data_IF_839206180248
#
_entry.id   IF_839206180248
#
_cell.length_a   1.000
_cell.length_b   1.000
_cell.length_c   1.000
_cell.angle_alpha   90.00
_cell.angle_beta   90.00
_cell.angle_gamma   90.00
#
_symmetry.space_group_name_H-M   'P 1'
#
loop_
_entity.id
_entity.type
_entity.pdbx_description
1 polymer ?
#
# COMPACT_ATOMS: atom_id res chain seq x y z
N UNK A 1 -17.16 -6.68 14.81
CA UNK A 1 -16.89 -7.03 13.25
C UNK A 1 -17.28 -5.70 12.78
N UNK A 2 -15.75 -4.91 12.15
CA UNK A 2 -15.25 -3.82 11.79
C UNK A 2 -15.31 -4.14 10.33
N UNK A 3 -16.07 -2.67 9.86
CA UNK A 3 -16.55 -2.47 8.41
C UNK A 3 -15.92 -1.46 7.95
N UNK A 4 -14.42 -0.93 7.12
CA UNK A 4 -13.75 0.46 6.94
C UNK A 4 -14.15 -0.08 5.22
N UNK A 5 -14.53 1.47 5.38
CA UNK A 5 -15.08 2.20 3.94
C UNK A 5 -13.83 3.06 3.29
N UNK A 6 -13.18 3.09 2.47
CA UNK A 6 -12.44 3.86 1.95
C UNK A 6 -12.99 4.47 0.83
N UNK A 7 -12.74 6.08 0.77
CA UNK A 7 -13.13 7.25 -0.66
C UNK A 7 -12.07 7.68 -0.86
N UNK A 8 -11.70 7.56 -2.49
CA UNK A 8 -10.95 8.89 -2.79
C UNK A 8 -11.56 10.15 -3.14
N UNK A 9 -12.53 9.91 -2.96
CA UNK A 9 -13.57 11.73 -3.37
C UNK A 9 -14.19 11.91 -2.28
N UNK A 10 -14.93 12.70 -1.70
CA UNK A 10 -15.69 13.27 -0.83
C UNK A 10 -17.12 13.13 -1.59
N UNK A 11 -16.92 13.21 -2.94
CA UNK A 11 -18.24 13.10 -3.62
C UNK A 11 -19.33 11.63 -3.85
N UNK A 12 -17.97 11.08 -3.60
CA UNK A 12 -18.40 9.58 -2.74
C UNK A 12 -19.88 9.22 -1.22
N UNK A 13 -19.87 9.93 -0.99
CA UNK A 13 -19.96 9.42 0.59
C UNK A 13 -21.29 10.40 0.33
N UNK A 14 -22.36 10.16 -0.75
CA UNK A 14 -23.52 10.82 -1.29
C UNK A 14 -24.72 9.87 -0.58
N UNK A 15 -25.98 10.43 -1.03
CA UNK A 15 -27.49 9.80 -0.59
C UNK A 15 -27.09 8.34 -0.59
N UNK A 16 -26.81 7.87 -1.71
CA UNK A 16 -26.87 6.49 -1.79
C UNK A 16 -26.46 5.35 -1.09
N UNK A 17 -25.26 6.29 -0.87
CA UNK A 17 -24.56 5.69 -0.15
C UNK A 17 -24.88 5.44 1.58
N UNK A 18 -25.20 6.92 1.95
CA UNK A 18 -25.91 6.97 3.48
C UNK A 18 -27.36 5.69 3.66
N UNK A 19 -28.24 5.76 2.21
CA UNK A 19 -29.19 4.56 2.18
C UNK A 19 -28.80 3.31 2.03
N UNK A 20 -27.81 2.93 1.59
CA UNK A 20 -27.00 1.59 1.94
C UNK A 20 -26.45 1.16 3.30
N UNK A 21 -25.76 2.41 4.13
CA UNK A 21 -25.44 1.88 5.29
C UNK A 21 -26.51 1.88 6.33
N UNK A 22 -27.41 2.50 5.99
CA UNK A 22 -28.52 2.09 7.03
C UNK A 22 -29.36 0.90 6.83
N UNK A 23 -29.33 0.70 5.80
CA UNK A 23 -29.90 -0.61 5.37
C UNK A 23 -28.74 -1.68 6.01
N UNK A 24 -27.78 -1.76 5.76
CA UNK A 24 -26.67 -2.54 6.49
C UNK A 24 -26.79 -2.82 7.68
N UNK A 25 -26.86 -1.95 8.94
CA UNK A 25 -26.69 -1.64 9.92
C UNK A 25 -28.14 -0.85 10.95
N UNK A 26 -29.16 -1.49 10.10
CA UNK A 26 -30.47 -1.23 10.61
C UNK A 26 -30.68 -1.30 12.12
N UNK A 27 -30.37 -2.37 12.89
CA UNK A 27 -30.50 -2.80 13.85
C UNK A 27 -29.40 -2.53 14.85
N UNK A 28 -28.47 -1.80 14.32
CA UNK A 28 -27.61 -1.91 15.34
C UNK A 28 -26.57 -0.37 15.44
N UNK A 29 -26.32 -0.56 16.56
CA UNK A 29 -25.29 0.80 16.93
C UNK A 29 -24.22 1.33 16.27
N UNK A 30 -23.87 2.41 15.37
CA UNK A 30 -23.25 2.23 14.74
C UNK A 30 -21.82 3.82 15.44
N UNK A 31 -20.92 3.76 14.90
CA UNK A 31 -20.31 4.95 15.20
C UNK A 31 -19.34 4.72 13.80
N UNK A 32 -19.09 6.62 13.67
CA UNK A 32 -18.45 7.06 12.28
C UNK A 32 -17.32 7.89 12.47
N UNK A 33 -16.16 7.25 12.39
CA UNK A 33 -14.91 8.22 12.31
C UNK A 33 -14.68 8.11 11.10
N UNK A 34 -13.87 10.05 10.83
CA UNK A 34 -14.12 10.13 9.86
C UNK A 34 -12.40 10.44 9.94
N UNK A 35 -11.72 10.32 9.03
CA UNK A 35 -9.69 10.74 9.02
C UNK A 35 -9.56 11.25 7.22
N UNK A 36 -8.68 11.94 7.40
CA UNK A 36 -8.13 12.60 5.62
C UNK A 36 -6.91 10.89 5.98
N UNK A 37 -7.13 9.95 4.92
CA UNK A 37 -6.25 9.17 4.51
C UNK A 37 -5.72 9.21 3.48
N UNK A 38 -3.86 9.22 3.17
CA UNK A 38 -3.06 8.99 2.08
C UNK A 38 -2.89 7.73 1.73
N UNK A 39 -3.54 7.73 0.32
CA UNK A 39 -3.41 6.39 0.18
C UNK A 39 -1.60 6.72 -0.53
N UNK A 40 -1.11 4.91 0.26
CA UNK A 40 0.68 4.97 0.56
C UNK A 40 1.04 5.49 -1.18
N UNK A 41 0.01 5.16 -1.97
CA UNK A 41 0.46 5.48 -3.66
C UNK A 41 1.13 6.78 -3.61
N UNK A 42 -0.12 7.49 -3.55
CA UNK A 42 0.08 9.47 -3.64
C UNK A 42 1.06 9.80 -2.64
N UNK A 43 1.69 9.36 -1.34
CA UNK A 43 2.61 9.40 -0.94
C UNK A 43 3.58 9.15 -1.75
N UNK A 44 3.74 8.40 -2.03
CA UNK A 44 5.05 7.84 -2.44
C UNK A 44 4.93 8.76 -3.99
N UNK A 45 4.29 9.14 -4.59
CA UNK A 45 4.42 9.92 -6.11
C UNK A 45 4.14 11.09 -5.60
N UNK A 46 3.79 11.87 -4.18
CA UNK A 46 3.82 13.40 -3.99
C UNK A 46 5.10 14.25 -4.40
N UNK A 47 6.17 13.67 -4.16
CA UNK A 47 7.67 14.30 -4.71
C UNK A 47 7.77 13.94 -5.99
N UNK A 48 8.05 14.84 -7.03
CA UNK A 48 8.59 14.81 -8.04
C UNK A 48 9.52 13.78 -8.41
N UNK A 49 10.62 13.73 -7.76
CA UNK A 49 11.89 13.06 -7.55
C UNK A 49 11.78 11.53 -7.32
N UNK A 50 10.55 11.25 -6.55
CA UNK A 50 10.36 9.98 -5.83
C UNK A 50 9.50 9.40 -7.25
N UNK A 51 8.87 10.12 -8.03
CA UNK A 51 8.58 9.25 -9.05
C UNK A 51 9.42 9.11 -10.28
N UNK A 52 10.39 10.08 -10.61
CA UNK A 52 11.41 9.32 -11.33
C UNK A 52 12.55 8.39 -10.77
N UNK A 53 12.65 8.41 -9.63
CA UNK A 53 13.27 6.94 -8.86
C UNK A 53 11.99 6.09 -9.20
N UNK A 54 11.22 5.91 -9.17
CA UNK A 54 10.18 4.76 -9.05
C UNK A 54 10.15 4.25 -10.53
N UNK A 55 10.44 5.00 -11.23
CA UNK A 55 10.47 5.00 -13.00
C UNK A 55 11.32 4.41 -14.18
N UNK A 56 12.55 5.28 -12.64
CA UNK A 56 13.66 4.37 -13.31
C UNK A 56 13.92 2.61 -12.60
N UNK A 57 13.37 2.63 -11.88
CA UNK A 57 13.55 1.77 -11.06
C UNK A 57 12.64 0.29 -11.77
N UNK A 58 11.71 0.67 -12.72
CA UNK A 58 10.73 0.13 -13.06
C UNK A 58 12.05 -0.41 -14.61
N UNK A 59 12.35 0.52 -14.88
CA UNK A 59 13.04 0.50 -16.26
C UNK A 59 14.31 -0.26 -16.16
N UNK A 60 14.78 -0.30 -14.88
CA UNK A 60 16.05 -0.84 -14.28
C UNK A 60 15.21 -2.61 -14.30
N UNK A 61 14.60 -2.68 -13.96
CA UNK A 61 13.75 -3.82 -13.72
C UNK A 61 13.23 -4.79 -15.01
N UNK A 62 12.89 -3.61 -16.03
CA UNK A 62 12.33 -4.00 -17.55
C UNK A 62 13.73 -4.44 -18.46
N UNK A 63 14.93 -3.76 -18.42
CA UNK A 63 15.91 -3.86 -18.93
C UNK A 63 17.16 -4.66 -18.27
N UNK A 64 16.35 -5.31 -17.04
CA UNK A 64 17.26 -6.25 -16.30
C UNK A 64 18.98 -5.91 -15.65
N UNK A 65 19.11 -4.09 -15.81
CA UNK A 65 19.95 -3.17 -15.38
C UNK A 65 19.83 -3.14 -13.76
N UNK A 66 20.98 -3.34 -12.68
CA UNK A 66 21.26 -2.82 -11.60
C UNK A 66 20.17 -4.05 -10.15
N UNK A 67 20.24 -5.25 -11.26
CA UNK A 67 19.54 -6.48 -10.36
C UNK A 67 20.34 -7.22 -9.82
N UNK A 68 20.30 -7.29 -8.59
CA UNK A 68 20.72 -8.39 -7.23
C UNK A 68 20.35 -9.51 -7.27
N UNK A 69 20.97 -10.48 -8.72
CA UNK A 69 20.04 -11.96 -8.79
C UNK A 69 21.27 -12.64 -7.82
N UNK A 70 20.15 -13.32 -6.74
CA UNK A 70 21.19 -14.21 -5.73
C UNK A 70 20.75 -15.25 -5.84
N UNK A 71 21.78 -16.29 -6.18
CA UNK A 71 21.12 -18.14 -6.55
C UNK A 71 21.26 -18.61 -5.10
N UNK A 72 20.43 -20.02 -4.88
CA UNK A 72 19.96 -20.26 -3.44
C UNK A 72 21.64 -20.93 -2.77
N UNK A 73 22.63 -21.09 -3.48
CA UNK A 73 23.91 -21.50 -3.11
C UNK A 73 24.57 -20.39 -2.36
N UNK A 74 24.45 -18.88 -2.78
CA UNK A 74 24.75 -17.81 -2.35
C UNK A 74 24.06 -17.12 -1.45
N UNK A 75 23.18 -17.18 -1.37
CA UNK A 75 21.59 -17.53 0.11
C UNK A 75 22.31 -17.45 0.97
N UNK A 76 22.42 -19.20 0.74
CA UNK A 76 22.98 -19.99 1.76
C UNK A 76 24.73 -19.49 2.61
N UNK A 77 25.45 -19.24 2.08
CA UNK A 77 26.60 -18.45 2.16
C UNK A 77 26.56 -17.33 3.58
N UNK A 78 25.41 -16.24 2.47
CA UNK A 78 25.56 -15.09 3.31
C UNK A 78 25.10 -15.06 4.38
N UNK A 79 23.77 -16.23 5.03
CA UNK A 79 23.38 -16.43 5.80
C UNK A 79 23.96 -17.11 7.16
N UNK A 80 24.79 -18.09 6.46
CA UNK A 80 25.88 -18.59 7.55
C UNK A 80 26.74 -17.52 7.52
N UNK A 81 27.25 -17.06 7.42
CA UNK A 81 28.53 -15.83 7.71
C UNK A 81 27.51 -15.01 8.78
N UNK A 82 26.15 -14.31 8.70
CA UNK A 82 25.56 -13.89 9.80
C UNK A 82 25.50 -14.47 11.17
N UNK A 83 25.23 -15.91 10.65
CA UNK A 83 25.12 -16.79 11.74
C UNK A 83 26.33 -17.25 12.86
N UNK A 84 27.71 -16.91 12.41
CA UNK A 84 28.78 -16.93 13.03
C UNK A 84 29.73 -15.89 13.22
N UNK A 85 28.38 -14.48 13.43
CA UNK A 85 28.93 -13.62 14.23
C UNK A 85 28.34 -13.38 15.29
N UNK A 86 27.03 -14.05 15.85
CA UNK A 86 26.47 -14.22 16.80
C UNK A 86 26.47 -15.17 18.11
#
# INVERSE_FOLDING_TARGET
METIFRFNDVADLNEQFLSALKLLFKDKKIEISVSSFSDETDYLCEPPENMAFLDKAIQDLNDKKNLVSINGNEYDELVKHHYKKR
#
